data_IF_946423369231
#
_entry.id   IF_946423369231
#
_cell.length_a   1.000
_cell.length_b   1.000
_cell.length_c   1.000
_cell.angle_alpha   90.00
_cell.angle_beta   90.00
_cell.angle_gamma   90.00
#
_symmetry.space_group_name_H-M   'P 1'
#
loop_
_entity.id
_entity.type
_entity.pdbx_description
1 polymer ?
#
# COMPACT_ATOMS: atom_id res chain seq x y z
N UNK A 1 20.19 3.31 -18.80
CA UNK A 1 18.91 3.36 -18.42
C UNK A 1 18.25 2.65 -17.25
N UNK A 2 18.37 2.93 -16.13
CA UNK A 2 17.71 2.65 -15.35
C UNK A 2 16.39 2.56 -15.43
N UNK A 3 15.52 1.03 -15.28
CA UNK A 3 14.30 1.03 -15.54
C UNK A 3 14.16 1.12 -14.00
N UNK A 4 12.61 2.32 -13.50
CA UNK A 4 12.54 2.19 -12.54
C UNK A 4 11.82 0.83 -12.26
N UNK A 5 12.06 0.05 -11.17
CA UNK A 5 11.09 -1.25 -11.04
C UNK A 5 9.52 -0.94 -11.28
N UNK A 6 9.09 -1.70 -12.08
CA UNK A 6 7.53 -2.05 -11.67
C UNK A 6 6.98 -2.49 -10.57
N UNK A 7 6.02 -0.98 -9.56
CA UNK A 7 5.23 -1.81 -8.55
C UNK A 7 4.75 -2.67 -8.71
N UNK A 8 4.85 -3.94 -8.36
CA UNK A 8 3.51 -5.19 -8.56
C UNK A 8 3.35 -4.99 -7.03
N UNK A 9 2.21 -6.36 -6.93
CA UNK A 9 1.15 -6.56 -5.81
C UNK A 9 2.31 -7.03 -4.67
N UNK A 10 3.21 -7.58 -4.92
CA UNK A 10 4.78 -8.52 -4.11
C UNK A 10 4.99 -7.06 -3.25
N UNK A 11 5.88 -6.25 -4.25
CA UNK A 11 6.63 -4.95 -3.55
C UNK A 11 5.16 -4.52 -2.53
N UNK A 12 4.55 -4.24 -3.26
CA UNK A 12 3.24 -3.54 -2.53
C UNK A 12 2.96 -3.58 -0.94
N UNK A 13 2.84 -5.03 -1.00
CA UNK A 13 2.58 -6.29 0.49
C UNK A 13 3.91 -5.55 1.24
N UNK A 14 4.90 -5.62 0.66
CA UNK A 14 6.10 -6.25 1.40
C UNK A 14 6.58 -5.11 1.74
N UNK A 15 6.22 -3.61 1.38
CA UNK A 15 6.53 -2.10 2.17
C UNK A 15 5.15 -1.72 2.92
N UNK A 16 4.02 -2.50 2.96
CA UNK A 16 3.13 -2.37 4.22
C UNK A 16 3.35 -3.17 5.35
N UNK A 17 4.29 -4.55 4.99
CA UNK A 17 5.03 -5.04 6.28
C UNK A 17 6.25 -4.18 6.83
N UNK A 18 6.57 -3.56 6.02
CA UNK A 18 7.76 -2.55 6.47
C UNK A 18 7.17 -1.58 7.15
N UNK A 19 6.29 -1.21 6.62
CA UNK A 19 5.32 -0.13 8.14
C UNK A 19 4.84 -0.29 9.21
N UNK A 20 4.89 -1.74 9.14
CA UNK A 20 4.24 -2.32 10.62
C UNK A 20 2.81 -3.21 10.01
N UNK A 21 2.15 -2.92 8.95
CA UNK A 21 1.03 -3.43 8.80
C UNK A 21 0.70 -4.96 8.86
N UNK A 22 -0.08 -5.76 9.93
CA UNK A 22 0.12 -7.53 9.36
C UNK A 22 -0.47 -7.71 8.11
N UNK A 23 0.00 -7.83 6.89
CA UNK A 23 -0.45 -8.39 5.39
C UNK A 23 0.13 -9.49 5.66
N UNK A 24 -0.62 -10.92 4.72
CA UNK A 24 -0.35 -11.87 4.22
C UNK A 24 0.55 -11.49 2.67
N UNK A 25 1.85 -12.58 3.29
CA UNK A 25 2.60 -12.16 1.79
C UNK A 25 2.16 -12.75 0.34
N UNK A 26 1.09 -13.45 0.62
CA UNK A 26 0.67 -13.89 -0.70
C UNK A 26 -0.77 -13.42 -0.68
N UNK A 27 -1.59 -12.63 0.17
CA UNK A 27 -2.86 -11.43 0.25
C UNK A 27 -2.73 -11.00 -1.42
N UNK A 28 -4.27 -11.00 -2.48
CA UNK A 28 -4.05 -10.37 -3.30
C UNK A 28 -3.99 -8.59 -2.54
N UNK A 29 -4.03 -7.62 -3.57
CA UNK A 29 -4.33 -6.42 -3.40
C UNK A 29 -5.43 -5.79 -2.49
N UNK A 30 -6.59 -6.53 -2.94
CA UNK A 30 -8.03 -6.04 -2.07
C UNK A 30 -7.81 -7.01 -0.69
N UNK A 31 -7.57 -7.83 -0.48
CA UNK A 31 -7.23 -8.68 0.59
C UNK A 31 -6.05 -7.18 1.38
N UNK A 32 -5.07 -7.27 0.96
CA UNK A 32 -4.45 -5.73 1.66
C UNK A 32 -4.68 -4.65 2.22
N UNK A 33 -6.34 -4.05 0.70
CA UNK A 33 -6.74 -2.93 1.39
C UNK A 33 -7.36 -3.91 2.88
N UNK A 34 -8.37 -4.62 2.86
CA UNK A 34 -9.57 -4.90 4.04
C UNK A 34 -8.68 -5.32 5.05
N UNK A 35 -7.13 -5.69 4.97
CA UNK A 35 -6.37 -5.55 6.39
C UNK A 35 -5.55 -4.20 6.84
N UNK A 36 -5.54 -3.41 6.17
CA UNK A 36 -5.11 -2.08 6.35
C UNK A 36 -6.37 -0.97 7.06
N UNK A 37 -7.15 -1.31 6.50
CA UNK A 37 -8.75 -1.00 7.29
C UNK A 37 -9.12 -1.85 8.59
N UNK A 38 -9.15 -2.74 8.71
CA UNK A 38 -8.85 -3.53 9.86
C UNK A 38 -7.82 -3.06 11.24
N UNK A 39 -6.91 -2.41 10.58
CA UNK A 39 -5.70 -2.27 11.65
C UNK A 39 -5.36 -0.53 11.50
N UNK A 40 -5.98 0.67 10.77
CA UNK A 40 -5.79 2.02 10.31
C UNK A 40 -6.42 2.64 11.50
N UNK A 41 -7.48 1.78 12.71
CA UNK A 41 -7.84 2.85 13.23
C UNK A 41 -7.24 2.45 14.90
N UNK A 42 -6.25 1.43 14.89
CA UNK A 42 -5.37 1.18 16.27
C UNK A 42 -3.63 1.53 16.02
N UNK A 43 -3.45 1.49 14.51
CA UNK A 43 -2.23 2.11 14.28
C UNK A 43 -1.72 2.86 15.08
N UNK A 44 -0.08 3.26 14.98
CA UNK A 44 0.55 4.50 15.41
C UNK A 44 0.11 5.12 14.26
N UNK A 45 0.18 6.73 15.16
CA UNK A 45 0.10 7.68 14.11
C UNK A 45 1.42 7.83 13.09
N UNK A 46 2.45 7.51 13.94
CA UNK A 46 3.59 7.13 12.46
C UNK A 46 3.53 6.55 11.26
N UNK A 47 2.78 5.40 11.97
CA UNK A 47 2.37 4.37 10.76
C UNK A 47 1.78 4.61 9.98
N UNK A 48 0.44 5.41 10.18
CA UNK A 48 -0.04 5.81 9.41
C UNK A 48 0.22 7.18 8.73
N UNK A 49 0.96 7.88 9.15
CA UNK A 49 1.93 9.32 7.88
C UNK A 49 2.38 8.12 7.02
N UNK A 50 3.34 7.45 7.28
CA UNK A 50 4.06 6.21 6.30
C UNK A 50 2.97 5.51 5.62
N UNK A 51 1.56 5.49 5.69
CA UNK A 51 0.92 4.95 4.85
C UNK A 51 0.52 6.05 3.72
N UNK A 52 0.21 6.67 4.51
CA UNK A 52 0.22 8.15 3.87
C UNK A 52 1.14 8.42 2.51
N UNK A 53 2.15 8.89 3.11
CA UNK A 53 3.01 8.59 2.12
C UNK A 53 3.45 7.94 1.10
N UNK A 54 3.22 6.62 1.13
CA UNK A 54 3.53 5.42 0.51
C UNK A 54 2.42 5.57 -1.05
N UNK A 55 0.85 6.11 -0.05
CA UNK A 55 -0.16 5.87 -1.04
C UNK A 55 -0.36 7.31 -2.11
N UNK A 56 0.34 8.55 -2.02
CA UNK A 56 1.20 9.75 -2.58
C UNK A 56 1.94 9.37 -3.30
N UNK A 57 3.28 8.55 -3.21
CA UNK A 57 4.36 8.00 -3.71
C UNK A 57 3.79 6.95 -5.22
N UNK A 58 3.04 5.99 -4.67
CA UNK A 58 2.49 5.58 -5.75
C UNK A 58 1.59 5.65 -6.81
N UNK A 59 0.37 7.07 -6.20
CA UNK A 59 -0.14 8.10 -6.80
C UNK A 59 0.79 9.03 -7.88
N UNK A 60 1.09 9.46 -7.59
CA UNK A 60 3.05 10.45 -8.34
C UNK A 60 3.40 9.67 -9.54
N UNK A 61 3.37 8.16 -9.01
CA UNK A 61 3.94 7.39 -10.40
C UNK A 61 3.31 6.43 -11.00
N UNK A 62 1.93 6.40 -11.03
CA UNK A 62 0.68 5.81 -11.44
C UNK A 62 1.70 5.17 -13.02
N UNK A 63 2.38 5.90 -13.50
CA UNK A 63 3.22 5.23 -14.89
C UNK A 63 4.12 3.82 -14.44
N UNK A 64 4.42 3.37 -13.52
CA UNK A 64 5.48 2.13 -13.07
C UNK A 64 4.38 1.40 -11.68
N UNK A 65 3.15 1.76 -11.26
CA UNK A 65 2.44 0.90 -10.37
C UNK A 65 1.60 -0.13 -11.29
N UNK A 66 1.56 -1.28 -10.44
CA UNK A 66 0.06 -1.92 -10.99
C UNK A 66 -1.29 -1.43 -11.15
N UNK A 67 -1.62 -1.15 -12.35
CA UNK A 67 -3.30 -0.62 -12.43
C UNK A 67 -3.83 -1.33 -11.29
N UNK A 68 -4.42 -2.65 -10.60
CA UNK A 68 -4.78 -2.97 -9.46
C UNK A 68 -4.94 -2.51 -8.71
N UNK A 69 -3.31 -2.00 -8.29
CA UNK A 69 -3.03 -1.18 -6.78
C UNK A 69 -4.12 -0.04 -6.89
N UNK A 70 -3.63 0.60 -8.40
CA UNK A 70 -3.45 2.25 -8.10
C UNK A 70 -5.68 2.78 -7.75
N UNK A 71 -6.16 1.10 -8.41
CA UNK A 71 -7.64 1.31 -8.45
C UNK A 71 -8.27 0.99 -6.79
N UNK A 72 -7.12 -0.05 -6.21
CA UNK A 72 -8.34 -0.05 -4.84
C UNK A 72 -7.28 0.44 -4.08
N UNK A 73 -6.43 1.49 -3.97
CA UNK A 73 -5.96 2.84 -3.17
C UNK A 73 -7.43 3.70 -2.54
N UNK A 74 -7.98 4.01 -3.48
CA UNK A 74 -9.52 4.73 -2.79
C UNK A 74 -10.14 4.14 -2.01
N UNK A 75 -9.86 2.55 -2.23
CA UNK A 75 -10.81 1.49 -0.59
C UNK A 75 -10.30 1.77 0.62
N UNK A 76 -8.91 2.56 1.03
CA UNK A 76 -8.85 2.72 2.50
C UNK A 76 -9.64 3.88 2.95
N UNK A 77 -10.08 3.36 4.33
CA UNK A 77 -10.52 4.24 4.99
C UNK A 77 -9.65 4.96 5.99
N UNK A 78 -9.51 5.78 5.30
CA UNK A 78 -8.68 7.35 6.67
C UNK A 78 -9.47 7.59 7.47
N UNK A 79 -8.86 7.67 8.71
CA UNK A 79 -9.33 7.86 9.76
C UNK A 79 -10.01 9.28 10.18
#
# INVERSE_FOLDING_TARGET
MMFADLVDETDFVLRLQAIGFEVHAAASVCDAMHAINDQISIVEPSQLEQLSQLVNELNANQGLVLPEIIENLPMIQWP
#
